data_IF_905699043018
#
_entry.id   IF_905699043018
#
_cell.length_a   1.000
_cell.length_b   1.000
_cell.length_c   1.000
_cell.angle_alpha   90.00
_cell.angle_beta   90.00
_cell.angle_gamma   90.00
#
_symmetry.space_group_name_H-M   'P 1'
#
loop_
_entity.id
_entity.type
_entity.pdbx_description
1 polymer ?
#
# COMPACT_ATOMS: atom_id res chain seq x y z
N UNK A 1 9.39 -12.83 -14.54
CA UNK A 1 9.50 -11.21 -14.96
C UNK A 1 9.99 -10.84 -16.23
N UNK A 2 10.18 -9.83 -16.92
CA UNK A 2 10.94 -9.55 -18.17
C UNK A 2 11.63 -8.63 -17.92
N UNK A 3 12.37 -7.94 -17.75
CA UNK A 3 13.49 -6.69 -17.95
C UNK A 3 13.00 -6.52 -19.73
N UNK A 4 12.39 -4.93 -20.27
CA UNK A 4 12.81 -4.45 -21.79
C UNK A 4 13.28 -3.20 -21.39
N UNK A 5 13.38 -2.58 -22.04
CA UNK A 5 13.53 -0.87 -22.48
C UNK A 5 11.96 -0.64 -23.43
N UNK A 6 11.66 0.13 -23.46
CA UNK A 6 10.04 0.43 -23.96
C UNK A 6 10.23 1.77 -25.27
N UNK A 7 11.10 2.55 -24.81
CA UNK A 7 11.66 3.42 -25.57
C UNK A 7 13.03 3.68 -25.53
N UNK A 8 13.29 4.99 -26.89
CA UNK A 8 14.89 4.96 -26.60
C UNK A 8 14.96 6.36 -26.15
N UNK A 9 16.19 6.21 -25.02
CA UNK A 9 16.50 7.22 -23.94
C UNK A 9 16.86 8.67 -24.00
N UNK A 10 16.99 8.46 -25.21
CA UNK A 10 17.26 9.80 -25.91
C UNK A 10 16.05 10.50 -26.62
N UNK A 11 15.37 9.90 -27.66
CA UNK A 11 14.31 10.35 -28.21
C UNK A 11 12.66 10.50 -27.45
N UNK A 12 12.76 9.27 -26.54
CA UNK A 12 11.86 9.13 -25.88
C UNK A 12 10.64 8.41 -26.97
N UNK A 13 11.06 7.76 -28.16
CA UNK A 13 9.96 7.25 -29.03
C UNK A 13 10.08 6.06 -29.03
N UNK A 14 8.78 5.33 -28.64
CA UNK A 14 8.76 3.97 -28.78
C UNK A 14 9.29 2.86 -29.28
N UNK A 15 9.79 1.60 -29.37
CA UNK A 15 10.24 0.94 -29.67
C UNK A 15 9.31 0.23 -31.30
N UNK A 16 9.68 -0.30 -32.01
CA UNK A 16 8.89 -0.63 -32.55
C UNK A 16 7.91 -1.97 -32.83
N UNK A 17 6.98 -1.88 -32.64
CA UNK A 17 6.14 -3.10 -32.23
C UNK A 17 5.70 -3.20 -30.58
N UNK A 18 6.39 -1.70 -29.91
CA UNK A 18 5.48 -1.69 -28.74
C UNK A 18 4.29 -0.03 -28.71
N UNK A 19 3.48 0.13 -28.13
CA UNK A 19 2.61 0.80 -28.27
C UNK A 19 2.10 1.44 -26.96
N UNK A 20 2.55 2.90 -26.43
CA UNK A 20 2.58 2.82 -24.94
C UNK A 20 1.47 4.60 -25.08
N UNK A 21 0.59 4.59 -24.26
CA UNK A 21 0.28 5.57 -23.91
C UNK A 21 -0.62 5.58 -22.48
N UNK A 22 -1.01 7.09 -22.16
CA UNK A 22 -2.33 7.19 -20.90
C UNK A 22 -3.09 7.07 -21.03
N UNK A 23 -3.73 6.44 -19.64
CA UNK A 23 -5.11 5.99 -19.79
C UNK A 23 -6.12 7.20 -19.43
N UNK A 24 -5.78 8.30 -19.07
CA UNK A 24 -6.50 9.44 -18.70
C UNK A 24 -6.49 9.72 -17.43
N UNK A 25 -7.79 10.99 -17.30
CA UNK A 25 -7.96 11.55 -16.27
C UNK A 25 -8.45 9.86 -15.10
N UNK A 26 -8.19 10.12 -13.86
CA UNK A 26 -8.70 9.15 -12.72
C UNK A 26 -9.26 10.06 -11.33
N UNK A 27 -9.58 9.36 -10.89
CA UNK A 27 -10.59 10.27 -9.62
C UNK A 27 -10.05 10.81 -9.09
N UNK A 28 -8.27 10.47 -8.24
CA UNK A 28 -7.53 11.33 -7.94
C UNK A 28 -6.07 10.34 -8.52
N UNK A 29 -4.89 11.20 -7.56
CA UNK A 29 -3.64 10.90 -8.23
C UNK A 29 -3.11 11.21 -9.98
N UNK A 30 -3.84 12.31 -10.41
CA UNK A 30 -3.61 12.77 -11.50
C UNK A 30 -2.21 13.19 -12.10
N UNK A 31 -1.31 13.31 -10.90
CA UNK A 31 0.13 13.82 -11.00
C UNK A 31 0.92 12.12 -11.22
N UNK A 32 0.34 11.20 -10.93
CA UNK A 32 0.87 9.98 -11.53
C UNK A 32 0.34 9.54 -13.31
N UNK A 33 1.44 9.36 -13.96
CA UNK A 33 1.46 9.21 -15.56
C UNK A 33 1.09 7.86 -15.88
N UNK A 34 -0.21 7.20 -15.20
CA UNK A 34 -0.47 5.56 -15.39
C UNK A 34 -1.29 5.68 -17.07
N UNK A 35 -0.39 4.77 -17.41
CA UNK A 35 -0.40 4.43 -18.75
C UNK A 35 -1.04 2.93 -19.16
N UNK A 36 -1.24 2.39 -20.27
CA UNK A 36 -1.38 1.13 -20.86
C UNK A 36 -0.03 1.08 -21.67
N UNK A 37 0.27 -0.24 -22.01
CA UNK A 37 1.34 -1.04 -23.05
C UNK A 37 1.03 -1.95 -23.70
N UNK A 38 1.10 -2.06 -25.11
CA UNK A 38 0.74 -3.15 -26.24
C UNK A 38 1.79 -3.78 -26.32
N UNK A 39 2.55 -4.96 -26.81
CA UNK A 39 3.29 -5.53 -27.64
C UNK A 39 2.58 -5.61 -29.22
N UNK A 40 3.97 -5.89 -30.07
CA UNK A 40 3.06 -6.75 -31.40
C UNK A 40 4.61 -6.92 -31.93
N UNK A 41 4.77 -8.68 -31.58
CA UNK A 41 5.60 -9.07 -31.77
C UNK A 41 7.02 -8.96 -31.68
N UNK A 42 6.98 -8.03 -30.40
CA UNK A 42 8.39 -7.61 -29.82
C UNK A 42 9.44 -8.36 -29.45
N UNK A 43 10.52 -8.37 -29.84
CA UNK A 43 11.56 -9.07 -29.08
C UNK A 43 12.52 -8.64 -28.34
N UNK A 44 12.65 -9.59 -27.09
CA UNK A 44 13.69 -9.12 -26.29
C UNK A 44 14.79 -10.29 -26.06
N UNK A 45 16.21 -10.44 -25.68
CA UNK A 45 16.76 -11.14 -25.61
C UNK A 45 16.43 -12.35 -24.09
N UNK A 46 17.41 -13.43 -24.27
CA UNK A 46 16.52 -14.40 -23.13
C UNK A 46 16.94 -14.03 -22.14
N UNK A 47 17.94 -13.38 -21.68
CA UNK A 47 18.60 -12.83 -20.38
C UNK A 47 18.14 -12.01 -20.06
N UNK A 48 17.19 -11.13 -20.75
CA UNK A 48 16.56 -10.16 -19.90
C UNK A 48 15.01 -10.98 -19.00
N UNK A 49 15.04 -11.99 -18.92
CA UNK A 49 13.98 -12.90 -17.76
C UNK A 49 14.88 -12.89 -16.39
N UNK A 50 14.06 -11.99 -15.48
CA UNK A 50 14.06 -12.50 -14.08
C UNK A 50 14.15 -13.57 -13.84
N UNK A 51 15.42 -14.58 -13.47
CA UNK A 51 15.18 -15.87 -13.65
C UNK A 51 15.46 -16.43 -11.74
N UNK A 52 15.64 -15.61 -11.69
CA UNK A 52 15.99 -15.84 -9.88
C UNK A 52 15.29 -16.80 -9.04
N UNK A 53 13.97 -17.35 -9.66
CA UNK A 53 13.46 -18.02 -9.12
C UNK A 53 12.61 -19.16 -10.13
N UNK A 54 13.16 -19.10 -11.46
CA UNK A 54 12.97 -20.05 -12.55
C UNK A 54 13.34 -19.76 -13.72
N UNK A 55 14.51 -20.58 -14.50
CA UNK A 55 15.05 -19.90 -15.44
C UNK A 55 14.64 -20.84 -16.73
N UNK A 56 14.93 -20.54 -18.28
CA UNK A 56 14.77 -20.85 -19.35
C UNK A 56 16.00 -21.03 -19.81
N UNK A 57 16.55 -22.42 -20.19
CA UNK A 57 17.96 -23.11 -20.56
C UNK A 57 17.86 -22.96 -22.36
N UNK A 58 18.91 -22.22 -23.31
CA UNK A 58 19.05 -22.38 -24.40
C UNK A 58 18.05 -22.90 -25.66
N UNK A 59 17.81 -24.03 -24.90
CA UNK A 59 16.79 -25.05 -25.26
C UNK A 59 15.91 -24.99 -24.81
N UNK A 60 15.15 -24.26 -24.29
CA UNK A 60 14.04 -24.14 -23.97
C UNK A 60 13.22 -24.69 -22.66
N UNK A 61 14.16 -25.68 -22.03
CA UNK A 61 14.04 -26.20 -20.84
C UNK A 61 13.56 -25.62 -19.57
N UNK A 62 12.75 -25.88 -18.83
CA UNK A 62 12.60 -24.60 -17.71
C UNK A 62 13.27 -25.21 -16.69
N UNK A 63 14.09 -24.69 -15.51
CA UNK A 63 14.53 -24.86 -14.11
C UNK A 63 14.08 -24.33 -13.63
N UNK A 64 13.98 -24.36 -12.42
CA UNK A 64 13.73 -24.40 -11.26
C UNK A 64 14.68 -24.59 -10.03
N UNK A 65 15.49 -23.81 -8.76
CA UNK A 65 16.01 -24.34 -8.02
C UNK A 65 14.79 -24.84 -6.95
N UNK A 66 13.53 -24.63 -7.09
CA UNK A 66 13.32 -25.00 -5.69
C UNK A 66 12.37 -26.33 -5.94
N UNK A 67 12.15 -27.29 -5.37
CA UNK A 67 12.06 -28.62 -4.95
C UNK A 67 10.80 -28.76 -5.55
N UNK A 68 9.60 -28.27 -4.85
CA UNK A 68 8.69 -28.26 -5.04
C UNK A 68 7.60 -26.57 -5.30
N UNK A 69 6.24 -26.52 -6.05
CA UNK A 69 5.52 -25.23 -6.86
C UNK A 69 5.23 -24.71 -5.26
N UNK A 70 4.90 -25.31 -4.41
CA UNK A 70 4.56 -24.80 -3.12
C UNK A 70 5.71 -23.39 -2.59
N UNK A 71 7.39 -24.57 -2.34
CA UNK A 71 8.36 -23.31 -1.91
C UNK A 71 8.65 -22.02 -2.81
N UNK A 72 8.65 -22.46 -4.12
CA UNK A 72 8.93 -21.27 -4.97
C UNK A 72 7.92 -20.19 -5.30
N UNK A 73 6.38 -20.62 -4.48
CA UNK A 73 5.34 -19.54 -4.75
C UNK A 73 5.39 -18.83 -2.65
N UNK A 74 5.98 -19.22 -1.82
CA UNK A 74 6.17 -19.01 -0.98
C UNK A 74 7.17 -17.84 -0.88
N UNK A 75 7.97 -18.18 -1.79
CA UNK A 75 9.40 -17.62 -1.97
C UNK A 75 9.19 -15.95 -3.04
N UNK A 76 7.94 -16.37 -3.31
CA UNK A 76 7.77 -15.09 -4.47
C UNK A 76 6.34 -14.34 -3.74
N UNK A 77 5.80 -14.52 -2.22
CA UNK A 77 4.94 -14.04 -1.78
C UNK A 77 5.34 -12.85 -0.90
N UNK A 78 6.37 -13.07 -0.38
CA UNK A 78 7.38 -12.29 0.14
C UNK A 78 7.58 -10.78 -0.41
N UNK A 79 7.72 -10.59 -1.78
CA UNK A 79 7.65 -9.34 -2.45
C UNK A 79 6.49 -8.66 -2.59
N UNK A 80 5.87 -9.42 -2.13
CA UNK A 80 3.90 -8.91 -2.70
C UNK A 80 3.75 -8.23 -1.15
N UNK A 81 3.93 -9.12 0.18
CA UNK A 81 4.11 -8.58 0.91
C UNK A 81 4.42 -6.83 1.68
N UNK A 82 5.59 -7.03 1.22
CA UNK A 82 6.30 -5.69 1.30
C UNK A 82 5.37 -4.48 1.21
N UNK A 83 5.09 -4.33 -0.14
CA UNK A 83 4.17 -3.53 -0.80
C UNK A 83 2.81 -3.49 -0.07
N UNK A 84 2.15 -4.53 0.59
CA UNK A 84 0.86 -4.38 1.23
C UNK A 84 1.13 -3.86 2.42
N UNK A 85 2.25 -4.10 3.51
CA UNK A 85 2.80 -3.38 4.19
C UNK A 85 2.82 -1.69 4.62
N UNK A 86 3.59 -1.63 3.24
CA UNK A 86 3.91 0.08 2.74
C UNK A 86 2.15 0.85 2.42
N UNK A 87 1.44 0.06 1.70
CA UNK A 87 0.46 0.86 1.37
C UNK A 87 -0.60 0.52 2.92
N UNK A 88 0.16 -0.12 3.87
CA UNK A 88 -1.31 0.06 5.02
C UNK A 88 -0.61 1.03 5.78
N UNK A 89 1.11 1.15 5.84
CA UNK A 89 1.80 2.68 6.60
C UNK A 89 1.29 4.19 5.85
N UNK A 90 1.39 4.11 4.37
CA UNK A 90 0.33 5.01 3.81
C UNK A 90 -1.26 5.24 4.41
N UNK A 91 -1.55 4.54 4.52
CA UNK A 91 -2.88 4.80 4.74
C UNK A 91 -3.28 5.59 6.12
N UNK A 92 -1.87 4.45 7.33
CA UNK A 92 -2.24 4.93 8.59
C UNK A 92 -1.69 6.48 8.58
N UNK A 93 -0.76 7.25 7.99
CA UNK A 93 -0.15 8.30 7.80
C UNK A 93 -1.47 9.37 7.37
N UNK A 94 -2.61 8.92 6.32
CA UNK A 94 -3.75 9.60 6.17
C UNK A 94 -4.02 9.84 7.32
N UNK A 95 -4.63 8.83 7.99
CA UNK A 95 -5.45 8.99 9.00
C UNK A 95 -5.10 9.87 9.70
N UNK A 96 -3.65 10.03 10.66
CA UNK A 96 -3.16 10.99 11.34
C UNK A 96 -3.15 12.23 10.98
N UNK A 97 -2.75 12.51 9.50
CA UNK A 97 -3.31 13.83 9.27
C UNK A 97 -5.04 14.14 9.03
N UNK A 98 -5.56 13.56 8.78
CA UNK A 98 -7.40 13.73 8.66
C UNK A 98 -7.30 13.51 10.09
N UNK A 99 -7.00 12.97 10.83
CA UNK A 99 -7.21 13.14 12.68
C UNK A 99 -7.21 13.96 13.64
N UNK A 100 -5.73 15.05 12.95
CA UNK A 100 -4.73 15.83 13.55
C UNK A 100 -6.02 17.77 13.11
N UNK A 101 -6.50 16.86 11.88
CA UNK A 101 -7.34 18.67 11.16
C UNK A 101 -8.17 18.68 11.77
N UNK A 102 -9.26 17.77 12.04
CA UNK A 102 -10.58 17.49 12.64
C UNK A 102 -10.43 17.69 13.65
N UNK A 103 -9.75 17.14 14.38
CA UNK A 103 -10.05 17.07 16.46
C UNK A 103 -9.34 19.10 16.47
N UNK A 104 -8.31 19.14 15.85
CA UNK A 104 -8.14 20.88 16.03
C UNK A 104 -9.01 21.60 15.61
N UNK A 105 -9.82 21.92 14.57
CA UNK A 105 -10.60 22.24 14.28
C UNK A 105 -12.02 22.30 15.16
N UNK A 106 -11.89 20.78 15.83
CA UNK A 106 -13.60 20.53 16.45
C UNK A 106 -13.01 22.05 17.56
N UNK A 107 -11.83 21.89 18.12
CA UNK A 107 -11.83 22.55 19.58
C UNK A 107 -11.56 24.16 19.01
N UNK A 108 -11.43 24.31 17.63
CA UNK A 108 -11.73 26.04 17.52
C UNK A 108 -13.12 26.03 16.82
N UNK A 109 -13.78 25.30 16.09
CA UNK A 109 -15.06 25.51 16.10
C UNK A 109 -15.69 25.62 16.95
N UNK A 110 -16.79 26.89 16.95
CA UNK A 110 -18.10 27.23 17.75
C UNK A 110 -19.65 27.08 16.50
N UNK A 111 -20.20 26.86 17.42
CA UNK A 111 -21.29 26.82 17.00
C UNK A 111 -22.49 26.33 17.72
N UNK A 112 -23.52 26.99 18.18
CA UNK A 112 -24.96 26.44 19.29
C UNK A 112 -23.86 26.63 20.53
N UNK A 113 -25.03 26.63 21.09
CA UNK A 113 -24.02 26.47 23.10
C UNK A 113 -26.03 26.38 23.85
N UNK A 114 -25.14 26.84 25.23
CA UNK A 114 -26.17 26.62 26.40
C UNK A 114 -27.29 27.65 25.90
N UNK A 115 -28.16 27.42 26.71
CA UNK A 115 -29.44 29.34 26.11
C UNK A 115 -28.94 30.07 26.57
N UNK A 116 -27.80 30.08 27.77
CA UNK A 116 -27.33 31.65 28.32
C UNK A 116 -26.63 32.15 27.47
N UNK A 117 -25.81 31.57 26.45
CA UNK A 117 -25.35 32.92 25.80
C UNK A 117 -23.73 31.67 25.55
N UNK A 118 -22.79 32.62 24.63
CA UNK A 118 -21.50 32.37 23.90
C UNK A 118 -21.30 30.68 23.29
N UNK A 119 -21.29 30.91 22.34
CA UNK A 119 -21.20 29.49 21.35
C UNK A 119 -19.93 28.64 21.61
N UNK A 120 -19.92 27.73 21.81
CA UNK A 120 -19.33 26.12 22.71
C UNK A 120 -18.11 25.62 21.40
N UNK A 121 -17.17 25.09 21.72
CA UNK A 121 -16.30 24.63 20.50
C UNK A 121 -17.31 22.84 20.39
N UNK A 122 -17.05 22.85 19.27
CA UNK A 122 -18.21 21.36 18.48
C UNK A 122 -17.97 20.11 19.20
N UNK A 123 -15.97 20.18 19.76
CA UNK A 123 -15.63 19.04 20.68
C UNK A 123 -16.61 18.50 22.27
N UNK A 124 -17.15 19.81 22.27
CA UNK A 124 -17.93 19.60 23.86
C UNK A 124 -18.78 19.00 23.52
N UNK A 125 -19.67 18.98 22.46
CA UNK A 125 -20.96 18.30 22.21
C UNK A 125 -20.41 16.15 22.17
N UNK A 126 -21.27 15.85 22.94
CA UNK A 126 -21.06 14.70 22.75
C UNK A 126 -21.46 13.75 21.45
N UNK A 127 -21.90 14.07 20.25
CA UNK A 127 -22.36 13.93 19.29
C UNK A 127 -20.98 13.94 18.40
N UNK A 128 -20.03 14.73 18.52
CA UNK A 128 -19.15 15.00 17.89
C UNK A 128 -17.69 14.11 18.64
N UNK A 129 -17.92 13.95 20.04
CA UNK A 129 -17.26 12.85 20.34
C UNK A 129 -17.41 11.67 19.96
N UNK A 130 -18.19 11.03 20.09
CA UNK A 130 -19.15 10.07 19.00
C UNK A 130 -18.71 9.62 17.78
N UNK A 131 -18.70 10.84 17.43
CA UNK A 131 -17.68 10.43 15.60
C UNK A 131 -16.46 10.37 15.85
N UNK A 132 -15.61 11.05 16.43
CA UNK A 132 -14.11 11.20 16.45
C UNK A 132 -13.30 10.53 17.25
N UNK A 133 -13.86 10.32 18.75
CA UNK A 133 -12.90 9.33 19.73
C UNK A 133 -12.77 7.73 18.91
N UNK A 134 -13.89 7.34 18.85
CA UNK A 134 -13.38 5.76 17.57
C UNK A 134 -12.24 5.66 16.95
N UNK A 135 -12.71 7.00 16.20
CA UNK A 135 -11.46 7.04 14.92
C UNK A 135 -9.93 7.23 15.45
N UNK A 136 -9.93 8.04 16.49
CA UNK A 136 -8.48 8.32 17.04
C UNK A 136 -8.22 7.04 17.97
N UNK A 137 -8.97 6.53 18.86
CA UNK A 137 -8.81 5.05 19.49
C UNK A 137 -7.83 4.20 17.90
N UNK A 138 -8.86 4.00 16.97
CA UNK A 138 -8.51 2.86 15.90
C UNK A 138 -7.28 3.33 15.21
N UNK A 139 -6.98 4.81 14.82
CA UNK A 139 -5.98 5.29 14.46
C UNK A 139 -4.54 4.49 15.33
N UNK A 140 -4.96 4.45 16.65
CA UNK A 140 -3.21 4.24 17.44
C UNK A 140 -3.31 2.63 17.31
N UNK A 141 -4.59 1.90 17.48
CA UNK A 141 -4.64 0.36 16.71
C UNK A 141 -4.25 0.19 15.83
N UNK A 142 -4.60 0.55 14.53
CA UNK A 142 -3.99 0.26 13.36
C UNK A 142 -2.48 0.87 13.08
N UNK A 143 -1.97 1.83 13.63
CA UNK A 143 0.03 2.01 14.05
C UNK A 143 0.05 1.14 14.42
N UNK A 144 0.17 0.60 15.65
CA UNK A 144 0.71 -0.89 16.24
C UNK A 144 0.59 -1.29 15.54
N UNK A 145 -0.77 -2.17 15.08
CA UNK A 145 -1.01 -3.72 13.91
C UNK A 145 0.20 -3.40 13.00
N UNK A 146 0.34 -2.10 12.21
CA UNK A 146 0.90 -1.72 10.98
C UNK A 146 2.77 -2.20 11.07
N UNK A 147 3.06 -1.47 12.63
CA UNK A 147 4.18 -1.67 13.12
C UNK A 147 4.74 -2.72 13.41
N UNK A 148 3.87 -3.71 14.00
CA UNK A 148 4.52 -5.33 14.56
C UNK A 148 4.37 -5.85 12.97
N UNK A 149 3.67 -5.87 12.15
CA UNK A 149 3.96 -6.53 10.82
C UNK A 149 4.69 -6.15 9.57
N UNK A 150 5.06 -4.80 10.13
CA UNK A 150 6.58 -4.26 9.42
C UNK A 150 8.06 -5.16 10.15
N UNK A 151 7.44 -5.47 11.46
CA UNK A 151 8.65 -5.61 11.98
C UNK A 151 9.02 -7.23 11.89
N UNK A 152 7.90 -8.09 11.59
CA UNK A 152 8.14 -9.40 10.99
C UNK A 152 8.17 -9.78 9.37
N UNK A 153 7.95 -8.13 8.83
CA UNK A 153 8.54 -7.98 7.50
C UNK A 153 10.12 -7.90 8.01
N UNK A 154 10.64 -7.18 8.08
CA UNK A 154 12.03 -6.72 8.49
C UNK A 154 12.81 -8.04 8.87
N UNK A 155 12.43 -8.62 9.76
CA UNK A 155 13.40 -9.96 10.30
C UNK A 155 13.27 -11.09 9.20
N UNK A 156 11.97 -11.24 8.25
CA UNK A 156 11.76 -11.42 7.38
C UNK A 156 12.92 -11.30 6.23
N UNK A 157 13.01 -10.47 6.07
CA UNK A 157 14.43 -9.90 4.85
C UNK A 157 15.48 -10.00 5.38
N UNK A 158 15.42 -9.79 6.67
CA UNK A 158 17.10 -10.06 7.30
C UNK A 158 17.30 -11.40 7.44
N UNK A 159 16.69 -12.20 7.50
CA UNK A 159 16.87 -13.80 7.66
C UNK A 159 16.89 -14.53 5.73
N UNK A 160 16.06 -13.31 5.26
CA UNK A 160 16.34 -14.04 3.88
C UNK A 160 17.96 -13.60 2.92
N UNK A 161 18.74 -12.59 4.07
CA UNK A 161 19.68 -11.53 3.43
C UNK A 161 21.22 -13.12 4.31
N UNK A 162 20.94 -13.93 4.71
CA UNK A 162 21.43 -14.49 5.81
C UNK A 162 22.27 -15.85 4.56
N UNK A 163 21.74 -16.01 4.09
CA UNK A 163 22.14 -17.24 2.98
C UNK A 163 22.49 -18.89 3.31
N UNK A 164 21.64 -18.46 4.65
CA UNK A 164 22.19 -20.01 5.13
C UNK A 164 21.11 -21.11 4.70
N UNK A 165 21.30 -22.34 4.67
CA UNK A 165 20.67 -23.13 4.08
C UNK A 165 19.66 -24.08 5.34
N UNK A 166 20.01 -23.55 6.75
CA UNK A 166 19.35 -24.27 7.99
C UNK A 166 18.27 -23.24 7.95
N UNK A 167 17.62 -21.89 7.44
CA UNK A 167 16.55 -20.64 7.36
C UNK A 167 15.60 -20.97 6.54
N UNK A 168 15.92 -22.05 5.47
CA UNK A 168 15.24 -21.70 4.33
C UNK A 168 13.62 -22.95 4.94
N UNK A 169 13.35 -23.00 5.63
CA UNK A 169 11.80 -23.91 6.19
C UNK A 169 11.49 -22.97 7.06
N UNK A 170 12.73 -21.83 8.41
CA UNK A 170 11.52 -20.76 8.36
C UNK A 170 11.51 -19.79 8.05
N UNK A 171 12.17 -19.47 6.79
CA UNK A 171 11.77 -18.65 5.87
C UNK A 171 10.15 -18.72 4.85
N UNK A 172 10.33 -20.13 4.75
CA UNK A 172 8.95 -20.56 3.54
C UNK A 172 7.53 -20.85 5.26
N UNK A 173 8.03 -20.80 6.50
CA UNK A 173 6.88 -20.56 7.43
C UNK A 173 6.63 -19.04 7.47
N UNK A 174 7.78 -18.17 7.90
CA UNK A 174 7.26 -16.85 7.56
C UNK A 174 6.65 -16.07 6.67
N UNK A 175 7.46 -16.54 5.67
CA UNK A 175 6.69 -16.09 4.52
C UNK A 175 5.31 -15.96 4.12
N UNK A 176 4.51 -17.50 4.58
CA UNK A 176 3.58 -17.83 4.81
C UNK A 176 2.68 -17.21 5.43
N UNK A 177 2.92 -16.88 6.83
CA UNK A 177 2.23 -15.81 8.15
C UNK A 177 2.20 -14.22 7.87
N UNK A 178 3.24 -14.01 7.23
CA UNK A 178 3.49 -12.65 6.70
C UNK A 178 2.37 -12.55 5.56
N UNK A 179 2.48 -13.41 4.75
CA UNK A 179 1.69 -12.71 3.36
C UNK A 179 0.16 -13.22 4.19
N UNK A 180 -0.20 -14.16 5.26
CA UNK A 180 -1.88 -13.72 5.84
C UNK A 180 -1.62 -12.77 6.77
N UNK A 181 -1.20 -12.10 7.22
CA UNK A 181 -0.78 -10.94 8.43
C UNK A 181 -0.78 -9.54 7.21
N UNK A 182 -0.40 -9.31 6.39
CA UNK A 182 0.03 -8.40 5.49
C UNK A 182 -1.18 -8.06 4.21
N UNK A 183 -2.23 -9.29 4.23
CA UNK A 183 -3.12 -8.99 3.67
C UNK A 183 -4.44 -8.73 4.12
N UNK A 184 -4.38 -8.83 5.29
CA UNK A 184 -5.49 -8.65 6.38
C UNK A 184 -4.91 -6.81 6.98
N UNK A 185 -4.07 -6.79 7.71
CA UNK A 185 -3.06 -5.96 7.74
C UNK A 185 -4.13 -4.79 6.69
N UNK A 186 -3.61 -4.66 5.60
CA UNK A 186 -3.78 -3.76 4.24
C UNK A 186 -5.34 -3.53 4.48
N UNK A 187 -5.86 -4.55 3.98
CA UNK A 187 -6.97 -4.95 4.16
C UNK A 187 -8.21 -4.10 4.89
N UNK A 188 -7.64 -4.01 6.45
CA UNK A 188 -7.88 -3.18 7.77
C UNK A 188 -8.00 -1.84 7.64
N UNK A 189 -6.64 -1.51 7.74
CA UNK A 189 -6.07 -0.31 7.42
C UNK A 189 -6.50 0.76 6.30
N UNK A 190 -6.75 0.15 5.45
CA UNK A 190 -6.95 0.61 3.78
C UNK A 190 -8.67 1.09 3.80
N UNK A 191 -9.67 0.31 4.22
CA UNK A 191 -10.90 0.40 4.30
C UNK A 191 -10.78 1.28 5.52
N UNK A 192 -10.60 1.09 6.42
CA UNK A 192 -11.42 1.70 7.87
C UNK A 192 -10.36 3.39 7.81
N UNK A 193 -9.17 3.53 7.35
CA UNK A 193 -8.39 4.78 7.14
C UNK A 193 -9.89 5.37 6.03
N UNK A 194 -10.29 4.99 4.75
CA UNK A 194 -11.04 5.87 3.96
C UNK A 194 -12.10 6.04 4.74
N UNK A 195 -12.87 4.90 5.21
CA UNK A 195 -14.16 5.56 5.93
C UNK A 195 -13.91 6.83 7.29
N UNK A 196 -12.96 6.72 7.68
CA UNK A 196 -12.50 7.51 9.09
C UNK A 196 -12.20 8.74 8.19
N UNK A 197 -11.57 8.68 7.38
CA UNK A 197 -11.11 9.95 6.18
C UNK A 197 -12.42 11.06 5.66
N UNK A 198 -13.29 10.17 5.43
CA UNK A 198 -14.74 10.80 4.70
C UNK A 198 -15.79 10.89 5.94
N UNK A 199 -15.67 10.38 7.24
CA UNK A 199 -16.05 10.85 8.57
C UNK A 199 -15.16 12.36 9.11
N UNK A 200 -13.92 12.17 9.11
CA UNK A 200 -13.25 13.21 9.34
C UNK A 200 -13.51 14.50 8.64
N UNK A 201 -14.16 14.04 7.37
CA UNK A 201 -14.21 15.62 6.33
C UNK A 201 -15.61 16.56 6.73
N UNK A 202 -16.74 15.00 7.18
CA UNK A 202 -18.00 15.16 7.61
C UNK A 202 -18.09 16.39 8.95
N UNK A 203 -17.02 15.53 9.28
CA UNK A 203 -17.20 16.43 11.14
C UNK A 203 -16.56 17.73 10.88
N UNK A 204 -15.97 18.53 10.03
CA UNK A 204 -15.49 19.59 9.72
C UNK A 204 -16.98 20.85 9.25
N UNK A 205 -17.88 20.55 9.07
CA UNK A 205 -19.13 20.66 7.96
C UNK A 205 -18.81 20.92 6.74
N UNK A 206 -19.38 22.43 6.02
CA UNK A 206 -19.00 23.21 5.15
C UNK A 206 -17.68 23.37 4.82
N UNK A 207 -17.00 23.79 5.66
CA UNK A 207 -15.42 24.06 5.37
C UNK A 207 -14.69 22.21 4.85
N UNK A 208 -15.62 21.15 5.59
CA UNK A 208 -14.57 19.64 4.93
C UNK A 208 -15.03 19.79 3.76
N UNK A 209 -15.67 20.88 2.85
CA UNK A 209 -15.76 20.31 1.07
C UNK A 209 -15.22 21.48 0.45
N UNK A 210 -14.02 22.53 1.11
CA UNK A 210 -13.52 23.30 0.54
C UNK A 210 -12.39 22.35 -0.40
N UNK A 211 -12.25 23.33 -1.90
CA UNK A 211 -11.46 22.28 -2.45
C UNK A 211 -9.88 23.11 -2.57
#
# INVERSE_FOLDING_TARGET
>A
FLFFNESDPLTYKTFDGIEAGDIGAKCGWNGIDNGFLLFRNYRIPRENLLDKHGDVLPDGTYKTPFKTSSKRFGASLGALSSGRVGISSLAIGHLINCCTIVIRYSCVRKQFGPSSGVEIPVIEYQTQNWRLIPILASLYVYRNLALSVFDNLAEFYALSMSNDESDQDTLAYMGRELHALSCTCKAICTWNTQKACQECREACGGHGYLY
#
